data_IF_851376872829
#
_entry.id   IF_851376872829
#
_cell.length_a   1.000
_cell.length_b   1.000
_cell.length_c   1.000
_cell.angle_alpha   90.00
_cell.angle_beta   90.00
_cell.angle_gamma   90.00
#
_symmetry.space_group_name_H-M   'P 1'
#
loop_
_entity.id
_entity.type
_entity.pdbx_description
1 polymer ?
#
# COMPACT_ATOMS: atom_id res chain seq x y z
N UNK A 1 -0.89 4.32 -26.05
CA UNK A 1 -2.14 3.82 -25.31
C UNK A 1 -0.90 3.22 -24.06
N UNK A 2 -1.14 4.00 -22.60
CA UNK A 2 -0.32 3.21 -21.90
C UNK A 2 -0.82 1.93 -21.44
N UNK A 3 -0.53 0.98 -21.60
CA UNK A 3 -1.28 -0.52 -20.66
C UNK A 3 -1.94 -0.03 -19.44
N UNK A 4 -2.83 -0.71 -19.49
CA UNK A 4 -3.67 -0.86 -18.11
C UNK A 4 -3.03 -1.07 -16.57
N UNK A 5 -3.37 -0.82 -15.19
CA UNK A 5 -2.11 -0.95 -14.80
C UNK A 5 -3.21 -1.88 -13.54
N UNK A 6 -2.95 -3.39 -13.77
CA UNK A 6 -4.11 -4.44 -13.54
C UNK A 6 -3.81 -5.38 -12.06
N UNK A 7 -4.49 -5.95 -11.55
CA UNK A 7 -4.43 -6.80 -10.23
C UNK A 7 -5.27 -7.83 -9.80
N UNK A 8 -5.34 -8.79 -9.24
CA UNK A 8 -6.51 -9.21 -8.59
C UNK A 8 -5.60 -10.30 -7.20
N UNK A 9 -6.20 -10.84 -6.58
CA UNK A 9 -6.20 -11.42 -6.03
C UNK A 9 -5.53 -13.10 -6.04
N UNK A 10 -4.91 -14.10 -5.28
CA UNK A 10 -4.43 -14.98 -6.04
C UNK A 10 -5.51 -16.36 -6.60
N UNK A 11 -6.54 -16.56 -6.23
CA UNK A 11 -7.35 -17.03 -6.71
C UNK A 11 -8.47 -16.52 -7.87
N UNK A 12 -7.68 -15.24 -8.53
CA UNK A 12 -8.57 -14.65 -9.48
C UNK A 12 -10.17 -14.10 -9.66
N UNK A 13 -10.64 -14.40 -8.46
CA UNK A 13 -11.80 -13.79 -7.96
C UNK A 13 -12.30 -12.33 -7.46
N UNK A 14 -11.24 -11.50 -7.61
CA UNK A 14 -11.23 -10.21 -6.93
C UNK A 14 -10.27 -9.84 -8.23
N UNK A 15 -10.43 -9.02 -8.79
CA UNK A 15 -9.69 -7.91 -10.23
C UNK A 15 -9.59 -6.54 -9.91
N UNK A 16 -8.93 -5.65 -10.04
CA UNK A 16 -9.11 -4.37 -9.38
C UNK A 16 -8.11 -3.79 -10.68
N UNK A 17 -8.05 -2.39 -10.70
CA UNK A 17 -7.34 -1.63 -12.12
C UNK A 17 -6.97 -0.14 -10.95
N UNK A 18 -6.03 0.13 -11.03
CA UNK A 18 -5.12 1.55 -11.01
C UNK A 18 -5.18 2.37 -12.15
N UNK A 19 -5.97 3.33 -11.86
CA UNK A 19 -6.33 4.36 -12.63
C UNK A 19 -4.53 5.68 -13.10
N UNK A 20 -4.22 5.49 -11.92
CA UNK A 20 -2.67 6.38 -12.00
C UNK A 20 -1.80 5.08 -11.23
N UNK A 21 -0.46 5.60 -11.49
CA UNK A 21 0.94 5.11 -10.72
C UNK A 21 0.88 5.21 -9.81
N UNK A 22 1.03 4.17 -8.35
CA UNK A 22 1.10 4.71 -7.15
C UNK A 22 1.85 5.70 -7.01
N UNK A 23 1.34 6.49 -5.54
CA UNK A 23 2.34 7.69 -5.63
C UNK A 23 4.11 7.85 -4.96
N UNK A 24 3.77 6.38 -4.45
CA UNK A 24 5.22 5.96 -3.80
C UNK A 24 5.17 4.45 -2.85
N UNK A 25 6.15 3.89 -3.16
CA UNK A 25 6.11 2.72 -2.93
C UNK A 25 7.21 2.64 -1.72
N UNK A 26 6.46 1.30 -0.55
CA UNK A 26 7.36 1.20 0.48
C UNK A 26 7.59 0.24 0.29
N UNK A 27 9.10 -0.95 0.94
CA UNK A 27 9.24 -1.73 1.50
C UNK A 27 9.32 -1.98 2.90
N UNK A 28 8.12 -2.47 3.50
CA UNK A 28 8.37 -2.46 4.85
C UNK A 28 8.51 -3.36 5.67
N UNK A 29 9.39 -3.60 6.11
CA UNK A 29 10.25 -4.22 7.47
C UNK A 29 9.69 -4.52 8.59
N UNK A 30 8.95 -4.22 8.86
CA UNK A 30 7.97 -4.07 10.30
C UNK A 30 7.28 -5.59 10.64
N UNK A 31 7.51 -5.94 11.87
CA UNK A 31 6.99 -7.71 12.64
C UNK A 31 5.29 -7.71 12.07
N UNK A 32 4.77 -6.89 12.29
CA UNK A 32 3.08 -6.72 11.50
C UNK A 32 3.21 -7.09 10.17
N UNK A 33 3.34 -6.37 9.48
CA UNK A 33 4.12 -6.43 8.02
C UNK A 33 4.07 -7.82 7.66
N UNK A 34 5.25 -8.65 8.44
CA UNK A 34 5.73 -9.84 8.12
C UNK A 34 4.77 -10.95 8.15
N UNK A 35 4.16 -10.90 9.77
CA UNK A 35 3.81 -11.60 10.05
C UNK A 35 2.05 -11.50 9.25
N UNK A 36 1.56 -10.68 8.73
CA UNK A 36 0.24 -10.49 7.87
C UNK A 36 0.52 -11.52 6.59
N UNK A 37 1.28 -11.22 5.85
CA UNK A 37 1.85 -11.96 4.90
C UNK A 37 2.53 -13.03 4.75
N UNK A 38 3.28 -13.55 6.17
CA UNK A 38 3.99 -14.57 6.15
C UNK A 38 5.18 -14.61 5.29
N UNK A 39 5.98 -13.14 5.32
CA UNK A 39 7.10 -13.09 4.67
C UNK A 39 8.31 -12.15 5.17
N UNK A 40 9.22 -12.06 4.73
CA UNK A 40 10.02 -10.84 5.37
C UNK A 40 10.03 -9.75 5.15
N UNK A 41 9.06 -8.99 4.24
CA UNK A 41 8.35 -7.80 3.84
C UNK A 41 7.45 -7.63 2.69
N UNK A 42 6.78 -6.45 3.02
CA UNK A 42 5.98 -6.46 2.45
C UNK A 42 5.74 -5.01 1.50
N UNK A 43 5.84 -5.37 0.08
CA UNK A 43 6.07 -4.03 -0.89
C UNK A 43 4.39 -3.62 -0.92
N UNK A 44 4.10 -1.78 -0.26
CA UNK A 44 2.63 -1.28 -0.46
C UNK A 44 2.95 0.11 -1.35
N UNK A 45 2.42 0.17 -2.50
CA UNK A 45 2.15 1.39 -3.01
C UNK A 45 0.75 2.66 -2.43
N UNK A 46 1.25 3.59 -1.97
CA UNK A 46 0.30 4.31 -1.51
C UNK A 46 -0.65 4.97 -2.81
N UNK A 47 -1.55 4.78 -3.00
CA UNK A 47 -2.52 5.10 -3.82
C UNK A 47 -3.62 6.00 -3.64
N UNK A 48 -4.33 6.75 -4.20
CA UNK A 48 -5.57 7.44 -3.80
C UNK A 48 -6.61 6.49 -3.80
N UNK A 49 -7.47 6.37 -3.12
CA UNK A 49 -8.64 5.14 -2.96
C UNK A 49 -9.10 5.25 -3.78
N UNK A 50 -9.89 6.37 -4.69
CA UNK A 50 -10.38 6.53 -5.89
C UNK A 50 -9.81 6.45 -7.33
N UNK A 51 -8.54 6.00 -7.36
CA UNK A 51 -7.97 5.60 -8.51
C UNK A 51 -7.17 3.79 -8.00
N UNK A 52 -8.41 3.13 -7.57
CA UNK A 52 -8.18 1.80 -7.03
C UNK A 52 -9.99 1.49 -7.14
N UNK A 53 -9.91 0.80 -8.71
CA UNK A 53 -11.23 0.07 -9.37
C UNK A 53 -11.30 -1.06 -9.08
N UNK A 54 -12.59 -1.40 -8.54
CA UNK A 54 -12.38 -3.06 -8.23
C UNK A 54 -13.02 -3.36 -10.01
N UNK A 55 -12.82 -4.46 -10.63
CA UNK A 55 -13.48 -4.57 -11.96
C UNK A 55 -14.47 -5.99 -11.65
N UNK A 56 -14.08 -6.44 -10.39
CA UNK A 56 -14.60 -7.91 -9.96
C UNK A 56 -14.09 -8.00 -8.76
N UNK A 57 -15.19 -9.25 -7.74
CA UNK A 57 -15.65 -9.55 -6.54
C UNK A 57 -15.50 -8.14 -5.83
N UNK A 58 -15.60 -8.79 -4.51
CA UNK A 58 -15.91 -7.79 -3.45
C UNK A 58 -14.81 -8.24 -2.05
N UNK A 59 -13.81 -7.49 -2.02
CA UNK A 59 -12.93 -7.94 -0.95
C UNK A 59 -13.55 -8.01 0.65
N UNK A 60 -13.77 -8.49 1.84
CA UNK A 60 -13.72 -8.52 3.07
C UNK A 60 -12.63 -7.76 3.60
N UNK A 61 -13.38 -6.57 4.51
CA UNK A 61 -12.65 -6.03 5.52
C UNK A 61 -12.49 -6.62 6.63
N UNK A 62 -10.80 -7.01 7.32
CA UNK A 62 -10.82 -7.47 8.34
C UNK A 62 -9.84 -6.00 8.97
N UNK A 63 -10.47 -5.65 10.30
CA UNK A 63 -9.77 -4.65 10.86
C UNK A 63 -8.98 -5.04 12.12
N UNK A 64 -7.35 -4.97 11.98
CA UNK A 64 -6.43 -5.13 13.29
C UNK A 64 -6.18 -4.12 14.16
N UNK A 65 -6.18 -4.71 15.42
CA UNK A 65 -5.83 -3.96 16.45
C UNK A 65 -4.41 -3.01 16.30
N UNK A 66 -3.98 -1.66 16.86
CA UNK A 66 -2.45 -1.69 16.34
C UNK A 66 -2.02 -0.64 16.97
N UNK A 67 -1.36 -0.83 18.27
CA UNK A 67 -0.60 -0.16 19.36
C UNK A 67 -0.64 1.28 19.26
N UNK A 68 -0.81 2.42 18.42
CA UNK A 68 -1.29 3.41 18.19
C UNK A 68 -3.29 3.57 18.49
N UNK A 69 -4.22 2.67 18.36
CA UNK A 69 -5.48 2.46 18.70
C UNK A 69 -5.91 2.76 17.36
N UNK A 70 -5.26 3.63 16.57
CA UNK A 70 -5.82 3.73 15.14
C UNK A 70 -6.10 2.01 14.45
N UNK A 71 -7.46 2.18 14.16
CA UNK A 71 -7.73 1.07 13.10
C UNK A 71 -6.87 0.84 11.91
N UNK A 72 -6.30 -0.45 12.03
CA UNK A 72 -5.99 -1.09 10.59
C UNK A 72 -6.97 -1.61 9.95
N UNK A 73 -7.49 -1.27 9.03
CA UNK A 73 -8.34 -2.44 7.88
C UNK A 73 -7.83 -2.87 6.73
N UNK A 74 -7.80 -4.34 6.91
CA UNK A 74 -6.96 -5.12 5.44
C UNK A 74 -8.17 -5.49 5.02
N UNK A 75 -8.60 -5.58 3.43
CA UNK A 75 -9.00 -5.81 2.75
C UNK A 75 -8.49 -7.06 1.95
N UNK A 76 -9.38 -8.12 2.01
CA UNK A 76 -9.24 -9.31 1.99
C UNK A 76 -9.78 -9.98 0.66
N UNK A 77 -9.19 -10.99 -0.06
CA UNK A 77 -10.23 -12.26 -0.90
C UNK A 77 -10.78 -13.00 -0.09
N UNK A 78 -12.44 -13.08 0.12
CA UNK A 78 -13.12 -13.87 0.45
C UNK A 78 -12.77 -15.67 0.27
N UNK A 79 -12.08 -15.91 -0.40
CA UNK A 79 -11.99 -16.55 -1.05
C UNK A 79 -10.81 -17.61 -0.85
N UNK A 80 -9.30 -17.08 -1.14
CA UNK A 80 -7.81 -16.99 -1.25
C UNK A 80 -7.41 -16.55 -0.10
N UNK A 81 -8.08 -15.38 0.48
CA UNK A 81 -7.31 -14.79 1.94
C UNK A 81 -6.67 -14.34 1.65
N UNK A 82 -5.86 -13.73 0.05
CA UNK A 82 -4.82 -12.53 -0.54
C UNK A 82 -5.23 -11.37 0.21
N UNK A 83 -3.90 -10.85 0.96
CA UNK A 83 -4.28 -9.09 1.41
C UNK A 83 -4.39 -7.95 0.21
N UNK A 84 -5.12 -7.53 0.05
CA UNK A 84 -4.97 -6.96 -1.46
C UNK A 84 -4.68 -5.13 -1.05
N UNK A 85 -5.09 -4.58 -0.13
CA UNK A 85 -4.52 -3.34 0.53
C UNK A 85 -4.88 -3.53 1.65
N UNK A 86 -3.99 -1.75 2.37
CA UNK A 86 -4.68 -1.41 3.92
C UNK A 86 -5.19 0.03 3.53
N UNK A 87 -6.23 -0.07 4.44
CA UNK A 87 -6.10 1.48 5.13
C UNK A 87 -6.00 1.94 6.87
N UNK A 88 -5.13 2.76 6.90
CA UNK A 88 -4.66 3.17 8.14
C UNK A 88 -5.88 4.38 8.92
N UNK A 89 -5.94 4.15 9.90
CA UNK A 89 -7.30 5.00 10.27
C UNK A 89 -8.47 5.34 9.94
N UNK A 90 -8.99 4.24 9.19
CA UNK A 90 -10.04 4.47 8.14
C UNK A 90 -10.08 5.96 7.71
N UNK A 91 -9.19 6.53 6.96
CA UNK A 91 -8.96 7.59 6.06
C UNK A 91 -9.93 7.45 4.49
N UNK A 92 -10.36 6.14 4.33
CA UNK A 92 -11.15 6.14 2.96
C UNK A 92 -10.55 6.78 1.84
N UNK A 93 -9.72 7.52 2.14
CA UNK A 93 -9.10 8.31 0.49
C UNK A 93 -7.62 7.88 0.33
N UNK A 94 -6.87 6.95 1.21
CA UNK A 94 -5.47 6.62 0.54
C UNK A 94 -5.24 5.12 1.12
N UNK A 95 -5.33 4.24 0.08
CA UNK A 95 -5.18 2.56 0.23
C UNK A 95 -3.31 2.39 -0.01
N UNK A 96 -2.94 1.55 1.02
CA UNK A 96 -1.54 1.07 0.64
C UNK A 96 -2.11 -0.23 0.08
N UNK A 97 -1.71 -0.47 -1.39
CA UNK A 97 -2.06 -1.64 -2.15
C UNK A 97 -1.01 -2.27 -1.98
N UNK A 98 -0.86 -3.50 -2.07
CA UNK A 98 -0.02 -4.73 -1.79
C UNK A 98 0.65 -4.75 -3.63
N UNK A 99 1.54 -4.50 -3.45
CA UNK A 99 2.23 -4.38 -5.15
C UNK A 99 2.42 -5.77 -6.20
N UNK A 100 2.53 -6.60 -5.06
CA UNK A 100 2.84 -8.00 -5.44
C UNK A 100 1.67 -8.67 -5.57
N UNK A 101 0.70 -8.32 -5.92
CA UNK A 101 -1.07 -8.38 -6.19
C UNK A 101 -1.22 -7.81 -7.54
N UNK A 102 -0.29 -6.78 -8.33
CA UNK A 102 -0.66 -6.52 -9.85
C UNK A 102 -0.11 -7.75 -10.52
N UNK A 103 -0.40 -7.34 -11.81
CA UNK A 103 0.66 -8.66 -12.56
C UNK A 103 1.33 -8.39 -13.55
N UNK A 104 1.63 -6.96 -13.35
CA UNK A 104 3.09 -6.97 -14.08
C UNK A 104 3.99 -6.07 -12.52
N UNK A 105 3.79 -6.64 -11.56
CA UNK A 105 4.87 -6.03 -10.17
C UNK A 105 5.75 -5.51 -10.02
N UNK A 106 6.98 -6.02 -11.01
CA UNK A 106 8.16 -5.58 -11.68
C UNK A 106 8.66 -3.93 -12.17
N UNK A 107 7.27 -3.22 -12.41
CA UNK A 107 6.93 -2.34 -12.47
C UNK A 107 7.24 -1.14 -11.84
N UNK A 108 7.23 -1.47 -10.50
CA UNK A 108 6.53 -0.69 -9.64
C UNK A 108 7.65 -0.92 -7.87
N UNK A 109 9.16 -0.76 -8.71
CA UNK A 109 10.16 -1.22 -7.62
C UNK A 109 10.18 -0.05 -5.73
N UNK A 110 10.34 -0.42 -4.85
CA UNK A 110 10.59 -0.32 -3.69
C UNK A 110 11.09 1.52 -4.11
N UNK A 111 10.68 2.59 -3.52
CA UNK A 111 11.02 4.13 -3.50
C UNK A 111 12.15 3.97 -2.14
N UNK A 112 11.30 3.58 -1.09
CA UNK A 112 12.63 3.11 -0.04
C UNK A 112 12.02 1.70 0.58
N UNK A 113 13.22 1.34 1.71
CA UNK A 113 12.75 0.47 2.74
C UNK A 113 13.02 0.95 3.96
N UNK A 114 11.53 0.76 4.84
CA UNK A 114 11.53 1.18 5.95
C UNK A 114 11.31 0.06 7.22
N UNK A 115 10.97 0.83 8.53
CA UNK A 115 11.48 -0.07 9.67
C UNK A 115 12.45 -1.67 9.70
N UNK A 116 13.57 -1.02 9.00
CA UNK A 116 14.17 -2.28 8.36
C UNK A 116 15.47 -2.20 10.35
N UNK A 117 15.08 -1.87 10.95
CA UNK A 117 15.22 -2.20 12.29
C UNK A 117 14.38 -3.78 13.03
N UNK A 118 13.44 -3.65 11.85
CA UNK A 118 12.88 -5.17 12.49
C UNK A 118 12.88 -6.22 10.74
N UNK A 119 13.81 -5.81 10.35
CA UNK A 119 14.95 -6.95 8.83
C UNK A 119 15.14 -8.01 9.50
N UNK A 120 14.93 -8.95 8.09
CA UNK A 120 15.31 -10.06 9.04
C UNK A 120 16.68 -10.26 8.38
N UNK A 121 17.43 -10.56 9.20
CA UNK A 121 19.05 -10.17 9.18
C UNK A 121 19.91 -10.69 7.72
N UNK A 122 18.97 -12.01 7.25
CA UNK A 122 19.35 -12.61 6.28
C UNK A 122 19.02 -11.91 4.45
N UNK A 123 18.24 -11.06 4.81
CA UNK A 123 18.03 -10.47 3.78
C UNK A 123 18.83 -9.10 2.87
N UNK A 124 19.59 -9.47 1.49
CA UNK A 124 20.39 -8.11 1.17
C UNK A 124 19.49 -6.96 0.88
N UNK A 125 19.75 -5.82 0.64
CA UNK A 125 19.12 -4.48 0.17
C UNK A 125 19.77 -3.85 -0.45
N UNK A 126 19.05 -3.62 -2.03
CA UNK A 126 19.76 -3.21 -3.01
C UNK A 126 20.99 -2.26 -2.50
N UNK A 127 22.30 -1.81 -3.35
CA UNK A 127 22.83 -0.75 -2.95
C UNK A 127 22.59 0.27 -3.81
N UNK A 128 22.68 1.70 -2.70
CA UNK A 128 22.22 2.80 -2.49
C UNK A 128 20.70 2.66 -2.75
N UNK A 129 19.88 1.82 -1.95
CA UNK A 129 18.90 1.62 -1.75
C UNK A 129 18.46 3.01 -0.54
N UNK A 130 17.56 3.94 -0.41
CA UNK A 130 16.74 4.51 0.53
C UNK A 130 16.50 3.77 1.84
N UNK A 131 16.83 3.42 2.72
CA UNK A 131 16.70 3.13 3.86
C UNK A 131 16.51 3.12 5.27
N UNK A 132 15.40 3.35 5.77
CA UNK A 132 15.06 4.01 7.37
C UNK A 132 14.77 2.51 8.63
N UNK A 133 15.34 3.16 10.11
CA UNK A 133 15.11 2.16 10.58
C UNK A 133 13.47 2.51 11.16
N UNK A 134 13.21 3.67 11.29
CA UNK A 134 11.44 3.55 11.44
C UNK A 134 10.79 4.38 10.14
N UNK A 135 9.83 4.97 10.33
CA UNK A 135 9.14 5.74 9.60
C UNK A 135 9.45 7.18 8.87
N UNK A 136 10.00 7.68 8.13
CA UNK A 136 10.66 8.81 7.41
C UNK A 136 9.87 10.40 6.86
N UNK A 137 10.32 11.15 7.03
CA UNK A 137 9.91 12.25 7.03
C UNK A 137 9.40 12.20 5.65
N UNK A 138 7.76 12.15 5.31
CA UNK A 138 7.28 12.13 3.83
C UNK A 138 7.61 13.62 2.92
N UNK A 139 7.29 14.70 3.52
CA UNK A 139 8.23 16.59 2.94
C UNK A 139 9.37 16.08 2.22
N UNK A 140 10.61 15.33 3.38
CA UNK A 140 11.78 15.09 2.91
C UNK A 140 12.01 13.92 1.56
N UNK A 141 11.03 13.07 1.58
CA UNK A 141 11.49 11.98 0.91
C UNK A 141 10.69 12.07 -0.77
N UNK A 142 9.60 12.34 -0.69
CA UNK A 142 8.52 12.20 -1.67
C UNK A 142 8.72 13.09 -2.52
N UNK A 143 8.51 12.63 -3.89
CA UNK A 143 8.54 13.86 -5.33
C UNK A 143 7.43 14.78 -4.83
N UNK A 144 7.43 15.89 -5.30
CA UNK A 144 6.75 17.12 -5.22
C UNK A 144 5.64 16.54 -5.89
N UNK A 145 5.37 16.10 -7.22
CA UNK A 145 4.29 15.65 -7.99
C UNK A 145 3.34 14.48 -6.73
N UNK A 146 3.85 13.84 -7.05
CA UNK A 146 3.43 12.57 -5.46
C UNK A 146 3.13 13.32 -4.07
N UNK A 147 3.32 14.68 -3.97
CA UNK A 147 3.00 15.23 -2.65
C UNK A 147 1.89 16.34 -2.50
N UNK A 148 1.87 17.15 -4.10
CA UNK A 148 0.68 17.52 -4.45
C UNK A 148 -0.38 16.66 -4.26
N UNK A 149 -0.41 15.31 -5.17
CA UNK A 149 -1.11 14.52 -5.40
C UNK A 149 -1.63 13.91 -3.66
N UNK A 150 -1.14 13.85 -2.90
CA UNK A 150 -1.19 13.31 -1.17
C UNK A 150 -2.02 14.80 -0.68
N UNK A 151 -1.58 15.59 -1.02
CA UNK A 151 -2.59 16.95 -0.55
C UNK A 151 -4.05 17.15 -1.26
N UNK A 152 -3.79 16.95 -2.68
CA UNK A 152 -5.22 16.91 -3.05
C UNK A 152 -6.54 16.41 -2.41
N UNK A 153 -5.71 15.00 -2.46
CA UNK A 153 -6.60 13.81 -2.37
C UNK A 153 -6.96 14.26 -0.39
N UNK A 154 -6.07 14.42 0.32
CA UNK A 154 -6.14 15.05 1.83
C UNK A 154 -7.41 15.74 2.08
N UNK A 155 -7.04 17.07 0.96
CA UNK A 155 -8.42 18.08 1.24
C UNK A 155 -9.87 17.88 0.47
N UNK A 156 -9.33 16.91 -0.53
CA UNK A 156 -10.82 16.28 -1.03
C UNK A 156 -11.81 15.84 0.25
N UNK A 157 -11.12 14.40 0.95
CA UNK A 157 -11.67 14.30 1.86
C UNK A 157 -12.13 15.24 3.04
N UNK A 158 -11.38 15.76 3.55
CA UNK A 158 -11.40 16.86 3.99
C UNK A 158 -12.91 17.98 3.70
N UNK A 159 -12.72 18.07 2.57
CA UNK A 159 -14.24 18.87 2.48
C UNK A 159 -15.40 17.99 2.00
N UNK A 160 -15.24 16.69 1.66
CA UNK A 160 -16.62 15.81 1.64
C UNK A 160 -16.88 15.51 3.19
N UNK A 161 -15.80 15.39 4.05
CA UNK A 161 -16.71 15.47 5.64
C UNK A 161 -17.09 16.62 6.43
N UNK A 162 -17.29 17.46 5.54
CA UNK A 162 -17.76 19.11 6.24
C UNK A 162 -19.42 18.82 5.71
N UNK A 163 -20.25 18.54 6.94
CA UNK A 163 -21.74 18.41 6.80
C UNK A 163 -22.26 20.06 5.79
#
# INVERSE_FOLDING_TARGET
MSEAIEGGCFCGRIRYRLKRRPMFVHCCHCRDCQRQLGSAFVINGLVEAENLELLQGEPVMVSLSTDSGRPHDVYRCTDCQSALWSDYGRRKWLSFLRLATLDRPSEFPPDVHIYTRSKLDWVPLPAGARVFEAYYDTQAEWPQESLDRLNEARTKAKGQARP
#
